data_IF_851780969567
#
_entry.id   IF_851780969567
#
_cell.length_a   1.000
_cell.length_b   1.000
_cell.length_c   1.000
_cell.angle_alpha   90.00
_cell.angle_beta   90.00
_cell.angle_gamma   90.00
#
_symmetry.space_group_name_H-M   'P 1'
#
loop_
_entity.id
_entity.type
_entity.pdbx_description
1 polymer ?
#
# COMPACT_ATOMS: atom_id res chain seq x y z
N UNK A 1 22.72 11.05 18.78
CA UNK A 1 23.15 10.44 17.34
C UNK A 1 22.33 11.46 16.58
N UNK A 2 22.97 12.10 15.08
CA UNK A 2 23.00 12.79 14.21
C UNK A 2 21.02 12.48 13.72
N UNK A 3 19.97 13.27 14.23
CA UNK A 3 18.46 13.19 14.05
C UNK A 3 18.40 12.38 13.04
N UNK A 4 18.93 12.91 11.72
CA UNK A 4 18.82 12.29 10.05
C UNK A 4 19.21 10.80 10.50
N UNK A 5 19.69 10.29 11.05
CA UNK A 5 20.64 8.65 11.59
C UNK A 5 19.56 8.12 12.31
N UNK A 6 18.77 8.58 12.88
CA UNK A 6 17.55 8.32 14.13
C UNK A 6 16.21 7.47 13.08
N UNK A 7 16.03 9.21 12.53
CA UNK A 7 14.86 8.48 11.84
C UNK A 7 15.26 7.64 10.63
N UNK A 8 15.81 7.66 9.94
CA UNK A 8 16.44 6.30 8.66
C UNK A 8 16.26 4.78 9.76
N UNK A 9 17.14 4.68 10.40
CA UNK A 9 17.01 3.82 11.64
C UNK A 9 15.89 2.92 12.13
N UNK A 10 14.24 4.51 12.67
CA UNK A 10 13.33 3.99 12.97
C UNK A 10 12.58 3.42 12.15
N UNK A 11 12.53 4.70 10.59
CA UNK A 11 11.81 3.99 9.13
C UNK A 11 12.52 2.25 8.93
N UNK A 12 13.46 1.84 9.25
CA UNK A 12 14.30 0.56 8.61
C UNK A 12 13.70 -0.18 9.97
N UNK A 13 13.33 -0.43 10.95
CA UNK A 13 13.08 -1.20 11.82
C UNK A 13 11.55 -1.33 12.02
N UNK A 14 10.95 -0.08 11.60
CA UNK A 14 9.08 -0.45 11.23
C UNK A 14 8.80 -0.62 10.01
N UNK A 15 9.84 -0.93 8.84
CA UNK A 15 9.53 -1.89 7.83
C UNK A 15 9.82 -3.27 8.47
N UNK A 16 10.34 -3.95 8.77
CA UNK A 16 10.10 -4.83 9.87
C UNK A 16 9.07 -5.95 10.24
N UNK A 17 8.59 -4.58 10.76
CA UNK A 17 7.03 -4.79 11.93
C UNK A 17 5.90 -4.73 10.72
N UNK A 18 5.88 -4.21 9.78
CA UNK A 18 4.65 -3.89 8.50
C UNK A 18 5.10 -5.55 7.88
N UNK A 19 6.12 -6.52 7.87
CA UNK A 19 5.75 -7.64 7.33
C UNK A 19 4.46 -8.96 8.16
N UNK A 20 4.43 -8.48 9.62
CA UNK A 20 3.62 -8.93 10.48
C UNK A 20 1.95 -8.54 10.68
N UNK A 21 2.35 -7.52 9.97
CA UNK A 21 0.94 -6.63 10.22
C UNK A 21 -0.70 -7.07 9.96
N UNK A 22 -0.88 -8.02 8.91
CA UNK A 22 -1.54 -8.65 8.65
C UNK A 22 -2.22 -9.86 9.52
N UNK A 23 -1.34 -10.67 10.26
CA UNK A 23 -1.27 -11.76 11.02
C UNK A 23 -1.66 -11.52 12.60
N UNK A 24 -0.58 -10.17 12.79
CA UNK A 24 -0.55 -9.65 14.45
C UNK A 24 -1.85 -9.21 15.20
N UNK A 25 -1.92 -9.43 16.10
CA UNK A 25 -3.00 -8.44 17.23
C UNK A 25 -1.73 -7.75 17.84
N UNK A 26 -1.85 -6.53 17.08
CA UNK A 26 -0.91 -5.62 18.33
C UNK A 26 -1.27 -5.53 19.22
N UNK A 27 -2.90 -5.68 19.09
CA UNK A 27 -3.29 -4.77 21.04
C UNK A 27 -2.59 -5.47 21.95
N UNK A 28 -2.30 -6.76 22.03
CA UNK A 28 -1.87 -7.50 23.03
C UNK A 28 0.02 -7.80 22.74
N UNK A 29 0.91 -6.95 21.90
CA UNK A 29 1.94 -7.23 22.04
C UNK A 29 2.58 -5.93 22.84
N UNK A 30 3.30 -5.89 23.29
CA UNK A 30 4.60 -5.43 24.52
C UNK A 30 5.50 -4.64 23.31
N UNK A 31 6.66 -4.04 24.18
CA UNK A 31 7.81 -4.01 23.66
C UNK A 31 8.85 -4.64 23.47
N UNK A 32 8.66 -5.50 24.44
CA UNK A 32 9.74 -6.80 24.11
C UNK A 32 9.61 -7.72 23.08
N UNK A 33 7.99 -7.93 22.62
CA UNK A 33 7.30 -8.20 21.58
C UNK A 33 7.70 -8.02 19.99
N UNK A 34 7.74 -6.63 20.11
CA UNK A 34 7.83 -5.79 19.03
C UNK A 34 9.56 -5.53 18.94
N UNK A 35 10.37 -5.66 20.28
CA UNK A 35 11.79 -5.58 19.57
C UNK A 35 12.57 -6.97 18.87
N UNK A 36 11.43 -8.54 19.60
CA UNK A 36 11.72 -9.47 18.97
C UNK A 36 11.42 -9.20 17.34
N UNK A 37 9.79 -8.91 17.13
CA UNK A 37 9.97 -8.72 15.28
C UNK A 37 10.71 -7.82 14.59
N UNK A 38 11.41 -6.79 15.49
CA UNK A 38 12.04 -5.86 14.81
C UNK A 38 13.85 -6.90 14.30
N UNK A 39 14.23 -7.94 15.11
CA UNK A 39 15.23 -8.62 15.38
C UNK A 39 16.40 -7.90 16.03
N UNK A 40 15.67 -6.87 17.33
CA UNK A 40 16.94 -6.18 18.08
C UNK A 40 16.43 -6.54 19.69
N UNK A 41 17.72 -6.22 20.32
CA UNK A 41 17.60 -6.17 21.68
C UNK A 41 16.30 -4.90 22.20
N UNK A 42 15.82 -5.42 23.42
CA UNK A 42 14.37 -4.10 24.21
C UNK A 42 15.98 -3.40 24.61
N UNK A 43 16.93 -2.88 24.95
CA UNK A 43 17.69 -1.62 25.20
C UNK A 43 17.74 -1.31 23.80
N UNK A 44 18.58 -1.44 22.64
CA UNK A 44 18.39 -1.54 21.32
C UNK A 44 16.84 -0.61 21.12
N UNK A 45 15.81 -1.22 21.28
CA UNK A 45 14.84 -0.95 20.80
C UNK A 45 14.19 0.78 21.75
N UNK A 46 14.54 0.67 22.81
CA UNK A 46 14.26 2.19 23.99
C UNK A 46 15.25 3.52 23.58
N UNK A 47 15.93 3.33 22.64
CA UNK A 47 16.92 4.21 22.12
C UNK A 47 16.75 4.81 21.14
N UNK A 48 15.46 3.93 20.00
CA UNK A 48 14.68 4.35 19.07
C UNK A 48 13.36 4.86 19.19
N UNK A 49 12.70 4.54 20.06
CA UNK A 49 11.17 4.92 20.59
C UNK A 49 11.16 4.37 22.22
N UNK A 50 10.25 5.47 22.67
CA UNK A 50 10.09 5.60 24.18
C UNK A 50 9.02 4.41 24.57
N UNK A 51 8.08 4.61 23.66
CA UNK A 51 6.90 3.72 23.86
C UNK A 51 6.49 2.84 22.71
N UNK A 52 5.31 1.88 22.79
CA UNK A 52 4.60 1.62 21.63
C UNK A 52 3.84 2.58 20.80
N UNK A 53 3.52 3.74 21.60
CA UNK A 53 2.77 4.43 20.95
C UNK A 53 3.38 5.26 19.39
N UNK A 54 4.57 5.86 20.21
CA UNK A 54 5.62 6.01 19.10
C UNK A 54 5.80 5.64 18.10
N UNK A 55 6.02 4.13 18.13
CA UNK A 55 6.24 3.06 17.14
C UNK A 55 5.33 3.72 15.82
N UNK A 56 3.84 3.42 16.38
CA UNK A 56 2.74 3.34 15.52
C UNK A 56 2.38 4.78 15.10
N UNK A 57 2.53 6.14 15.83
CA UNK A 57 2.90 7.26 15.20
C UNK A 57 4.19 7.32 14.05
N UNK A 58 5.04 7.08 14.05
CA UNK A 58 6.16 7.08 13.49
C UNK A 58 5.44 5.83 12.10
N UNK A 59 4.85 5.17 12.27
CA UNK A 59 4.33 4.46 11.09
C UNK A 59 3.21 5.07 10.04
N UNK A 60 2.35 5.75 10.84
CA UNK A 60 1.17 6.08 10.77
C UNK A 60 1.31 7.57 9.54
N UNK A 61 2.29 8.47 10.73
CA UNK A 61 2.98 9.52 9.27
C UNK A 61 3.55 9.04 8.41
N UNK A 62 4.37 8.15 8.45
CA UNK A 62 5.04 7.76 7.17
C UNK A 62 4.33 7.38 6.36
N UNK A 63 2.76 6.34 6.59
CA UNK A 63 1.69 6.13 5.34
C UNK A 63 1.47 7.08 4.72
N UNK A 64 1.15 8.55 5.73
CA UNK A 64 0.64 9.22 5.64
C UNK A 64 0.97 10.42 4.35
N UNK A 65 2.76 10.58 4.83
CA UNK A 65 3.21 11.13 3.83
C UNK A 65 3.70 10.21 2.50
N UNK A 66 3.74 8.84 2.70
CA UNK A 66 3.91 8.23 1.39
C UNK A 66 2.55 8.34 0.31
N UNK A 67 1.42 8.24 0.97
CA UNK A 67 0.00 8.69 0.22
C UNK A 67 0.02 10.13 -0.40
N UNK A 68 0.65 11.07 0.63
CA UNK A 68 0.56 12.48 -0.16
C UNK A 68 1.53 13.29 -0.96
N UNK A 69 2.72 11.96 -0.87
CA UNK A 69 3.73 12.56 -2.02
C UNK A 69 3.24 11.69 -3.40
N UNK A 70 2.23 10.91 -3.54
CA UNK A 70 1.78 10.25 -4.51
C UNK A 70 0.46 10.68 -4.92
N UNK A 71 -0.07 11.92 -4.80
CA UNK A 71 -0.81 12.67 -5.26
C UNK A 71 -1.39 12.58 -6.48
N UNK A 72 -2.63 12.65 -7.25
CA UNK A 72 -2.84 12.83 -8.83
C UNK A 72 -3.11 14.10 -8.94
N UNK A 73 -1.91 15.14 -9.19
CA UNK A 73 -2.36 16.51 -9.25
C UNK A 73 -1.69 16.47 -11.09
N UNK A 74 -2.52 17.48 -10.91
CA UNK A 74 -2.94 18.23 -12.99
C UNK A 74 -2.90 16.92 -13.55
N UNK A 75 -4.03 16.14 -13.58
CA UNK A 75 -4.18 15.12 -14.38
C UNK A 75 -4.62 15.06 -15.95
N UNK A 76 -3.92 15.02 -16.89
CA UNK A 76 -4.34 15.25 -18.40
C UNK A 76 -4.63 13.77 -19.04
N UNK A 77 -4.52 14.27 -20.52
CA UNK A 77 -4.37 13.37 -21.34
C UNK A 77 -3.53 12.40 -21.59
N UNK A 78 -2.12 13.66 -21.61
CA UNK A 78 -1.08 12.65 -22.06
C UNK A 78 -0.80 12.29 -20.61
N UNK A 79 -1.09 12.78 -19.09
CA UNK A 79 -0.21 11.77 -17.96
C UNK A 79 -1.36 10.65 -17.71
N UNK A 80 -2.27 10.72 -18.29
CA UNK A 80 -3.40 10.06 -17.66
C UNK A 80 -3.17 8.02 -17.97
N UNK A 81 -2.19 7.68 -18.61
CA UNK A 81 -1.34 6.40 -18.94
C UNK A 81 -0.20 6.00 -17.48
N UNK A 82 0.71 7.49 -17.19
CA UNK A 82 1.44 7.15 -16.03
C UNK A 82 0.52 7.83 -14.78
N UNK A 83 -0.46 7.93 -14.62
CA UNK A 83 -1.53 7.97 -13.35
C UNK A 83 -2.13 6.48 -13.31
N UNK A 84 -2.21 5.78 -14.47
CA UNK A 84 -3.03 4.43 -13.71
C UNK A 84 -2.03 3.57 -13.91
N UNK A 85 -0.58 3.90 -13.89
CA UNK A 85 -0.06 2.96 -13.67
C UNK A 85 0.42 3.05 -12.04
N UNK A 86 0.52 4.65 -11.92
CA UNK A 86 0.73 4.91 -10.37
C UNK A 86 -0.58 4.57 -9.44
N UNK A 87 -1.60 4.62 -9.78
CA UNK A 87 -2.73 4.14 -8.94
C UNK A 87 -2.67 2.61 -8.53
N UNK A 88 -2.20 2.04 -9.82
CA UNK A 88 -1.77 0.93 -9.40
C UNK A 88 -0.97 0.28 -8.33
N UNK A 89 0.12 1.08 -8.19
CA UNK A 89 1.16 0.66 -8.03
C UNK A 89 0.81 1.19 -6.25
N UNK A 90 0.69 2.22 -6.37
CA UNK A 90 -0.23 2.74 -4.59
C UNK A 90 -1.44 1.79 -4.23
N UNK A 91 -2.31 1.83 -5.07
CA UNK A 91 -3.28 0.39 -4.68
C UNK A 91 -2.52 -0.54 -3.93
N UNK A 92 -1.84 -1.03 -4.30
CA UNK A 92 -1.26 -2.28 -4.33
C UNK A 92 -0.47 -2.51 -3.50
N UNK A 93 0.21 -1.28 -2.65
CA UNK A 93 1.23 -0.79 -1.73
C UNK A 93 0.43 -0.49 -0.92
N UNK A 94 -1.00 -0.24 -0.59
CA UNK A 94 -1.50 0.01 0.47
C UNK A 94 -2.80 -1.08 0.58
N UNK A 95 -2.81 -1.83 0.20
CA UNK A 95 -3.27 -3.16 0.08
C UNK A 95 -2.65 -4.13 0.67
N UNK A 96 -1.01 -3.79 1.03
CA UNK A 96 -0.35 -4.98 2.07
C UNK A 96 -0.19 -4.28 2.83
N UNK A 97 -0.10 -2.67 3.12
CA UNK A 97 0.36 -1.92 4.18
C UNK A 97 -0.57 -1.31 4.93
N UNK A 98 -1.65 -1.82 4.64
CA UNK A 98 -2.70 -0.84 5.67
C UNK A 98 -4.12 -2.01 5.21
N UNK A 99 -4.14 -3.28 5.72
CA UNK A 99 -4.86 -4.23 5.48
C UNK A 99 -6.14 -3.60 6.48
N UNK A 100 -7.25 -4.20 6.70
CA UNK A 100 -8.49 -3.81 7.34
C UNK A 100 -7.88 -4.29 8.94
N UNK A 101 -7.33 -5.37 9.20
CA UNK A 101 -7.15 -5.84 10.56
C UNK A 101 -6.15 -4.91 10.95
N UNK A 102 -5.34 -4.07 10.49
CA UNK A 102 -4.36 -2.86 11.31
C UNK A 102 -5.49 -1.67 11.65
N UNK A 103 -6.02 -1.11 10.74
CA UNK A 103 -6.84 -0.09 11.06
C UNK A 103 -8.27 -0.64 12.00
N UNK A 104 -8.60 -1.41 11.85
CA UNK A 104 -9.45 -1.89 13.10
C UNK A 104 -8.50 -1.89 14.26
N UNK A 105 -7.57 -2.03 14.79
CA UNK A 105 -6.95 -2.38 15.84
C UNK A 105 -6.40 -0.67 16.49
N UNK A 106 -5.83 -0.44 15.20
CA UNK A 106 -5.30 1.51 15.02
C UNK A 106 -6.52 2.03 15.50
N UNK A 107 -7.92 1.94 15.42
CA UNK A 107 -8.93 2.32 15.48
C UNK A 107 -9.23 1.80 16.86
N UNK A 108 -9.61 0.71 17.99
CA UNK A 108 -9.32 0.68 19.23
C UNK A 108 -8.34 0.99 19.92
N UNK A 109 -7.08 1.01 19.51
CA UNK A 109 -6.12 1.48 20.58
C UNK A 109 -5.56 3.46 20.07
N UNK A 110 -5.52 3.71 19.31
CA UNK A 110 -5.11 4.98 18.88
C UNK A 110 -6.26 5.77 17.92
N UNK A 111 -7.29 5.84 18.51
CA UNK A 111 -8.41 7.04 17.44
C UNK A 111 -7.88 7.86 16.98
N UNK A 112 -7.09 8.80 17.39
CA UNK A 112 -6.22 9.81 16.45
C UNK A 112 -5.98 9.76 15.40
N UNK A 113 -4.52 8.67 15.74
CA UNK A 113 -3.90 7.96 14.91
C UNK A 113 -4.88 7.42 13.41
N UNK A 114 -5.83 6.43 13.85
CA UNK A 114 -6.68 6.44 12.74
C UNK A 114 -7.31 7.10 12.34
N UNK A 115 -8.25 8.52 12.76
CA UNK A 115 -8.91 9.30 12.00
C UNK A 115 -7.87 9.91 11.26
N UNK A 116 -7.00 10.40 11.31
CA UNK A 116 -6.23 11.17 10.64
C UNK A 116 -5.42 9.84 8.96
N UNK A 117 -5.11 9.06 9.49
CA UNK A 117 -5.01 8.28 8.50
C UNK A 117 -6.41 7.81 7.25
N UNK A 118 -7.15 7.86 8.05
CA UNK A 118 -8.48 7.19 7.48
C UNK A 118 -8.84 8.56 6.48
N UNK A 119 -8.89 9.99 7.37
CA UNK A 119 -9.15 11.24 5.92
C UNK A 119 -8.22 11.26 5.14
N UNK A 120 -6.87 10.68 5.32
CA UNK A 120 -5.97 11.01 4.14
C UNK A 120 -6.22 9.77 2.67
N UNK A 121 -6.73 8.76 3.26
CA UNK A 121 -6.98 7.33 3.02
C UNK A 121 -8.46 7.75 2.12
N UNK A 122 -9.32 8.49 2.84
CA UNK A 122 -10.59 8.89 1.89
C UNK A 122 -10.21 9.80 1.18
N UNK A 123 -9.43 10.72 1.07
CA UNK A 123 -9.12 12.03 0.09
C UNK A 123 -8.11 11.43 -1.33
N UNK A 124 -7.69 10.47 -0.77
CA UNK A 124 -6.86 9.66 -1.85
C UNK A 124 -7.91 8.94 -3.07
N UNK A 125 -8.63 8.37 -2.22
CA UNK A 125 -9.85 7.43 -2.94
C UNK A 125 -10.78 9.14 -3.51
N UNK A 126 -11.00 9.68 -3.06
CA UNK A 126 -11.62 10.79 -3.93
C UNK A 126 -10.92 11.06 -5.20
N UNK A 127 -9.64 11.56 -4.67
CA UNK A 127 -8.76 11.53 -6.69
C UNK A 127 -8.58 10.69 -7.03
N UNK A 128 -8.49 9.18 -6.99
CA UNK A 128 -8.71 7.94 -7.56
C UNK A 128 -9.97 8.02 -8.33
N UNK A 129 -11.33 8.00 -7.87
CA UNK A 129 -12.75 8.57 -8.52
C UNK A 129 -12.33 9.88 -9.26
N UNK A 130 -12.53 10.72 -9.25
CA UNK A 130 -11.86 11.70 -9.93
C UNK A 130 -11.09 11.99 -11.17
N UNK A 131 -9.83 10.93 -11.18
CA UNK A 131 -8.88 10.25 -12.46
C UNK A 131 -9.68 9.68 -13.03
N UNK A 132 -10.55 8.50 -12.34
CA UNK A 132 -11.30 7.30 -13.42
C UNK A 132 -12.39 7.79 -14.45
N UNK A 133 -13.19 9.18 -13.58
CA UNK A 133 -14.14 10.20 -14.13
C UNK A 133 -13.36 10.63 -15.41
N UNK A 134 -12.25 11.40 -15.07
CA UNK A 134 -11.66 11.73 -15.93
C UNK A 134 -11.23 11.26 -17.27
N UNK A 135 -10.68 9.97 -17.04
CA UNK A 135 -10.07 9.37 -18.42
C UNK A 135 -11.77 8.50 -18.72
N UNK A 136 -12.93 8.48 -18.05
CA UNK A 136 -13.94 8.22 -18.89
C UNK A 136 -15.24 9.42 -19.97
N UNK A 137 -14.68 10.67 -19.43
CA UNK A 137 -15.13 11.73 -19.93
C UNK A 137 -14.57 12.00 -21.10
N UNK A 138 -12.70 11.47 -21.03
CA UNK A 138 -12.20 11.47 -21.93
C UNK A 138 -12.13 10.87 -23.05
N UNK A 139 -12.80 9.57 -22.97
CA UNK A 139 -12.93 8.38 -24.11
C UNK A 139 -12.07 7.36 -23.68
N UNK A 140 -11.56 7.50 -23.05
CA UNK A 140 -10.06 6.76 -22.71
C UNK A 140 -10.20 5.78 -21.99
N UNK A 141 -11.09 5.37 -20.70
CA UNK A 141 -11.15 5.00 -20.03
C UNK A 141 -13.31 4.23 -20.75
N UNK A 142 -13.08 3.06 -20.56
CA UNK A 142 -14.96 2.16 -20.55
C UNK A 142 -15.74 3.03 -19.24
N UNK A 143 -16.85 3.13 -19.63
CA UNK A 143 -17.61 3.99 -18.98
C UNK A 143 -17.96 2.81 -17.29
N UNK A 144 -17.15 2.72 -16.48
CA UNK A 144 -17.53 1.87 -15.44
C UNK A 144 -18.10 2.88 -14.19
N UNK A 145 -18.64 2.23 -13.00
CA UNK A 145 -18.61 3.06 -11.89
C UNK A 145 -17.41 3.14 -10.92
N UNK A 146 -16.96 4.52 -11.16
CA UNK A 146 -15.67 4.58 -10.29
C UNK A 146 -15.53 4.12 -8.69
N UNK A 147 -16.41 4.40 -8.48
CA UNK A 147 -16.39 4.19 -6.65
C UNK A 147 -16.18 2.39 -6.72
N UNK A 148 -16.63 1.55 -7.60
CA UNK A 148 -16.48 -0.06 -7.60
C UNK A 148 -15.07 -0.60 -8.15
N UNK A 149 -14.72 0.68 -8.62
CA UNK A 149 -13.06 0.61 -9.09
C UNK A 149 -12.28 0.71 -7.92
N UNK A 150 -12.36 1.84 -7.44
CA UNK A 150 -11.74 2.13 -6.10
C UNK A 150 -11.95 0.95 -5.39
N UNK A 151 -13.12 0.21 -5.17
CA UNK A 151 -13.47 -0.86 -4.16
C UNK A 151 -12.75 -2.36 -4.25
N UNK A 152 -12.66 -2.40 -5.57
CA UNK A 152 -12.19 -3.54 -6.61
C UNK A 152 -10.62 -3.51 -5.79
N UNK A 153 -10.24 -2.38 -5.42
CA UNK A 153 -8.52 -2.37 -4.81
C UNK A 153 -8.27 -3.27 -3.55
N UNK A 154 -9.65 -3.72 -2.96
CA UNK A 154 -9.49 -4.52 -1.61
C UNK A 154 -9.25 -5.66 -2.48
N UNK A 155 -9.19 -6.25 -3.53
CA UNK A 155 -9.03 -7.67 -3.89
C UNK A 155 -7.71 -8.09 -4.20
N UNK A 156 -6.77 -7.04 -4.13
CA UNK A 156 -5.00 -6.84 -3.70
C UNK A 156 -5.00 -7.58 -2.73
N UNK A 157 -5.67 -7.45 -1.46
CA UNK A 157 -6.12 -8.26 -0.19
C UNK A 157 -5.80 -9.83 -0.53
N UNK A 158 -6.41 -10.51 -1.08
CA UNK A 158 -6.80 -11.60 -1.69
C UNK A 158 -5.21 -11.86 -2.39
N UNK A 159 -4.59 -10.99 -3.19
CA UNK A 159 -3.62 -11.66 -3.71
C UNK A 159 -1.87 -11.33 -3.13
N UNK A 160 -2.49 -11.14 -1.85
CA UNK A 160 -1.04 -11.45 -0.73
C UNK A 160 -1.46 -12.51 0.00
N UNK A 161 -2.64 -13.05 0.10
CA UNK A 161 -2.86 -14.38 0.74
C UNK A 161 -2.46 -15.12 0.17
N UNK A 162 -1.12 -15.74 1.45
CA UNK A 162 -0.10 -16.92 0.42
C UNK A 162 -0.91 -18.25 0.49
N UNK A 163 -1.82 -18.35 1.51
CA UNK A 163 -2.85 -20.03 1.31
C UNK A 163 -3.52 -19.84 -0.09
N UNK A 164 -4.56 -18.86 -0.55
CA UNK A 164 -4.92 -18.85 -1.85
C UNK A 164 -3.66 -18.80 -3.02
N UNK A 165 -2.73 -17.93 -2.97
CA UNK A 165 -1.56 -18.54 -4.32
C UNK A 165 -1.03 -19.99 -4.25
N UNK A 166 -0.77 -20.21 -3.33
CA UNK A 166 -0.44 -21.86 -2.98
C UNK A 166 -1.23 -22.40 -3.63
N UNK A 167 -2.38 -22.79 -3.25
CA UNK A 167 -3.93 -23.30 -3.84
C UNK A 167 -4.05 -22.59 -5.29
N UNK A 168 -3.87 -22.13 -5.84
CA UNK A 168 -3.65 -21.35 -7.17
C UNK A 168 -2.51 -22.14 -7.67
N UNK A 169 -1.24 -21.89 -7.19
CA UNK A 169 0.13 -22.99 -7.87
C UNK A 169 0.56 -20.98 -8.60
N UNK A 170 0.32 -19.90 -8.19
CA UNK A 170 0.08 -19.15 -8.65
C UNK A 170 1.66 -18.29 -7.44
N UNK A 171 3.06 -17.40 -8.20
CA UNK A 171 3.39 -16.84 -7.58
C UNK A 171 2.83 -15.34 -7.19
N UNK A 172 3.62 -14.37 -6.20
CA UNK A 172 3.21 -13.38 -6.28
C UNK A 172 3.42 -12.11 -7.59
N UNK A 173 4.11 -12.57 -8.28
CA UNK A 173 4.66 -11.78 -9.33
C UNK A 173 3.93 -11.76 -10.91
N UNK A 174 3.38 -13.12 -10.92
CA UNK A 174 2.17 -14.04 -11.33
C UNK A 174 0.99 -13.14 -11.18
N UNK A 175 0.46 -13.21 -9.91
CA UNK A 175 -1.12 -12.59 -9.40
C UNK A 175 -1.09 -10.72 -9.73
N UNK A 176 0.38 -10.29 -9.75
CA UNK A 176 0.14 -9.00 -9.41
C UNK A 176 -0.07 -8.72 -10.81
N UNK A 177 0.93 -9.16 -11.46
CA UNK A 177 0.86 -9.16 -13.50
C UNK A 177 -0.70 -9.60 -14.15
N UNK A 178 -1.05 -10.18 -13.78
CA UNK A 178 -2.50 -11.00 -13.96
C UNK A 178 -3.46 -9.96 -13.52
N UNK A 179 -3.23 -9.51 -12.37
CA UNK A 179 -4.37 -8.37 -11.89
C UNK A 179 -4.06 -7.03 -12.41
N UNK A 180 -3.02 -6.99 -13.03
CA UNK A 180 -2.48 -5.42 -13.89
C UNK A 180 -3.53 -5.59 -14.93
N UNK A 181 -2.59 -6.69 -15.62
CA UNK A 181 -3.95 -7.07 -17.23
C UNK A 181 -5.14 -6.80 -16.78
N UNK A 182 -5.65 -7.39 -15.93
CA UNK A 182 -7.09 -7.45 -15.76
C UNK A 182 -7.46 -6.21 -15.55
N UNK A 183 -6.94 -5.51 -14.89
CA UNK A 183 -7.79 -3.78 -14.89
C UNK A 183 -7.24 -3.11 -16.06
N UNK A 184 -5.92 -3.65 -16.71
CA UNK A 184 -5.87 -2.59 -18.29
C UNK A 184 -6.89 -3.19 -19.52
N UNK A 185 -7.36 -4.11 -19.16
CA UNK A 185 -8.38 -4.50 -19.99
C UNK A 185 -9.88 -4.29 -19.77
N UNK A 186 -10.07 -4.31 -18.68
CA UNK A 186 -11.38 -3.95 -18.30
C UNK A 186 -11.54 -2.37 -18.37
N UNK A 187 -10.94 -1.84 -18.02
CA UNK A 187 -10.60 0.16 -18.17
C UNK A 187 -10.24 0.87 -19.69
N UNK A 188 -9.07 0.65 -20.18
CA UNK A 188 -8.79 0.89 -21.17
C UNK A 188 -9.53 0.18 -22.46
N UNK A 189 -9.69 1.56 -23.44
CA UNK A 189 -10.10 0.64 -25.16
C UNK A 189 -8.84 0.38 -25.18
N UNK A 190 -8.97 -0.81 -26.16
CA UNK A 190 -7.58 -1.35 -26.89
C UNK A 190 -6.77 -0.19 -27.16
N UNK A 191 -7.08 0.63 -28.15
CA UNK A 191 -6.43 1.76 -29.08
C UNK A 191 -5.32 2.57 -28.20
N UNK A 192 -5.70 2.55 -26.49
CA UNK A 192 -4.92 3.10 -25.38
C UNK A 192 -4.24 2.30 -24.43
N UNK A 193 -4.30 0.85 -24.74
CA UNK A 193 -3.74 -0.09 -24.13
C UNK A 193 -2.32 -0.32 -24.47
N UNK A 194 -2.25 0.10 -26.37
CA UNK A 194 -0.52 -0.03 -26.68
C UNK A 194 0.01 1.36 -25.86
N UNK A 195 -0.41 2.68 -25.55
CA UNK A 195 0.49 3.57 -25.02
C UNK A 195 1.03 3.28 -23.51
N UNK A 196 0.47 2.02 -22.84
CA UNK A 196 1.04 2.40 -21.88
C UNK A 196 2.74 1.35 -21.76
N UNK A 197 3.30 1.90 -21.14
CA UNK A 197 4.78 1.40 -20.70
C UNK A 197 5.19 0.50 -19.97
N UNK A 198 4.35 -0.72 -20.50
CA UNK A 198 4.46 -2.03 -19.24
C UNK A 198 6.05 -2.27 -19.15
N UNK A 199 6.91 -2.10 -19.91
CA UNK A 199 8.14 -2.50 -19.47
C UNK A 199 8.57 -1.28 -18.25
N UNK A 200 8.02 -0.66 -18.10
CA UNK A 200 8.15 0.55 -17.03
C UNK A 200 7.43 0.40 -15.18
N UNK A 201 6.95 -1.21 -15.41
CA UNK A 201 6.23 -1.42 -14.61
C UNK A 201 6.89 -2.43 -14.05
N UNK A 202 8.24 -3.32 -14.74
CA UNK A 202 9.06 -4.72 -14.59
C UNK A 202 9.23 -3.93 -13.37
N UNK A 203 10.50 -3.32 -12.43
CA UNK A 203 10.82 -2.96 -11.82
C UNK A 203 10.13 -2.96 -10.60
N UNK A 204 8.74 -2.02 -10.58
CA UNK A 204 7.69 -1.95 -9.52
C UNK A 204 7.35 -3.14 -9.33
N UNK A 205 6.70 -4.00 -9.98
CA UNK A 205 6.21 -5.36 -9.81
C UNK A 205 6.89 -6.64 -8.95
N UNK A 206 8.47 -6.54 -9.71
CA UNK A 206 9.63 -7.10 -9.01
C UNK A 206 9.92 -6.60 -7.38
N UNK A 207 9.63 -5.55 -7.18
CA UNK A 207 9.86 -5.07 -5.73
C UNK A 207 9.24 -5.50 -5.12
N UNK A 208 7.49 -5.29 -5.97
CA UNK A 208 6.46 -5.39 -4.97
C UNK A 208 6.12 -6.94 -4.66
N UNK A 209 6.99 -7.81 -5.66
CA UNK A 209 6.56 -9.30 -5.33
C UNK A 209 7.87 -9.20 -4.51
N UNK A 210 9.00 -9.03 -4.07
CA UNK A 210 9.95 -9.40 -2.92
C UNK A 210 9.54 -8.54 -1.87
N UNK A 211 8.92 -7.43 -2.13
CA UNK A 211 8.63 -7.34 -0.19
C UNK A 211 7.50 -8.06 -0.01
N UNK A 212 6.35 -8.48 -0.87
CA UNK A 212 4.75 -9.22 -0.10
C UNK A 212 6.03 -10.97 -0.01
N UNK A 213 6.81 -11.09 -0.53
CA UNK A 213 7.54 -12.43 -0.30
C UNK A 213 8.52 -12.27 0.86
N UNK A 214 9.44 -11.15 1.04
CA UNK A 214 10.01 -11.04 2.24
C UNK A 214 9.30 -10.93 3.66
N UNK A 215 7.48 -10.19 3.27
CA UNK A 215 7.19 -9.80 4.73
C UNK A 215 6.07 -10.83 4.89
N UNK A 216 6.36 -12.22 4.04
CA UNK A 216 5.71 -13.51 4.17
C UNK A 216 6.13 -14.72 4.54
N UNK A 217 7.18 -14.73 4.01
CA UNK A 217 8.47 -15.42 4.55
C UNK A 217 10.04 -14.99 5.07
#
# INVERSE_FOLDING_TARGET
>A
MDEQKKQQQQEKLIMKVLGNIRDMQFASMNMEDMAKLMGISRATLYKYFANKEEIFENFTNGLIQYIESKQLSDVTEETLMTYFQLVFEQSTSLALLVPDSFLQQLKDMYPEMHSRLARTLEERNKQTVAFYRFGMEKGIFRKLNPHLLVQQQQLFETLFNVKFLMQKQLTVEQALWDFYYLQKEQLLFESYQELLNDEAMKPKMEYLANKVTNLIF
#
